data_IF_942334741641
#
_entry.id   IF_942334741641
#
_cell.length_a   1.000
_cell.length_b   1.000
_cell.length_c   1.000
_cell.angle_alpha   90.00
_cell.angle_beta   90.00
_cell.angle_gamma   90.00
#
_symmetry.space_group_name_H-M   'P 1'
#
loop_
_entity.id
_entity.type
_entity.pdbx_description
1 polymer ?
#
# COMPACT_ATOMS: atom_id res chain seq x y z
N UNK A 1 13.78 -10.65 46.81
CA UNK A 1 14.11 -11.23 45.43
C UNK A 1 13.25 -10.27 44.16
N UNK A 2 14.06 -9.08 44.18
CA UNK A 2 13.37 -8.28 42.85
C UNK A 2 14.16 -8.58 41.75
N UNK A 3 13.27 -9.06 40.92
CA UNK A 3 13.94 -9.56 39.43
C UNK A 3 13.84 -7.57 38.64
N UNK A 4 14.89 -7.54 37.73
CA UNK A 4 15.09 -6.42 37.53
C UNK A 4 13.98 -6.65 36.11
N UNK A 5 13.31 -5.54 36.07
CA UNK A 5 11.97 -5.33 34.77
C UNK A 5 13.25 -5.04 33.62
N UNK A 6 12.64 -6.24 32.80
CA UNK A 6 13.53 -6.04 31.12
C UNK A 6 13.16 -5.01 30.47
N UNK A 7 14.14 -3.66 30.63
CA UNK A 7 14.08 -2.42 30.02
C UNK A 7 13.56 -3.16 28.55
N UNK A 8 12.57 -3.20 27.75
CA UNK A 8 12.17 -3.32 26.80
C UNK A 8 13.36 -2.20 25.55
N UNK A 9 14.34 -3.32 24.95
CA UNK A 9 14.91 -2.85 23.88
C UNK A 9 13.23 -2.70 22.78
N UNK A 10 13.38 -1.47 22.34
CA UNK A 10 12.93 -0.92 21.23
C UNK A 10 13.09 -1.43 20.23
N UNK A 11 12.62 -2.69 19.58
CA UNK A 11 12.34 -3.15 18.25
C UNK A 11 12.38 -2.67 16.89
N UNK A 12 13.30 -2.74 16.63
CA UNK A 12 13.25 -1.97 14.66
C UNK A 12 12.47 -3.50 14.09
N UNK A 13 11.81 -3.96 14.84
CA UNK A 13 10.95 -5.75 14.22
C UNK A 13 9.14 -4.79 13.62
N UNK A 14 8.88 -3.87 13.27
CA UNK A 14 7.69 -3.17 12.37
C UNK A 14 8.04 -3.45 10.89
N UNK A 15 7.18 -3.72 10.03
CA UNK A 15 7.37 -3.63 8.50
C UNK A 15 7.51 -2.04 7.84
N UNK A 16 6.73 -1.32 8.73
CA UNK A 16 6.78 0.13 8.55
C UNK A 16 8.25 0.74 8.55
N UNK A 17 8.36 0.49 10.12
CA UNK A 17 9.75 0.85 10.33
C UNK A 17 11.09 0.54 9.49
N UNK A 18 10.77 -0.78 8.52
CA UNK A 18 11.46 -1.07 7.78
C UNK A 18 11.67 -0.10 6.28
N UNK A 19 9.72 0.32 6.08
CA UNK A 19 9.61 0.74 5.22
C UNK A 19 10.42 2.17 5.07
N UNK A 20 10.13 2.57 6.51
CA UNK A 20 11.19 4.17 6.68
C UNK A 20 12.22 3.97 6.79
N UNK A 21 13.35 3.16 7.31
CA UNK A 21 14.25 2.93 7.59
C UNK A 21 15.08 2.72 6.02
N UNK A 22 14.09 1.92 5.08
CA UNK A 22 14.49 1.79 3.61
C UNK A 22 14.83 3.09 3.01
N UNK A 23 13.90 4.11 3.24
CA UNK A 23 14.08 5.53 2.60
C UNK A 23 12.70 5.26 1.38
N UNK A 24 12.48 3.86 0.98
CA UNK A 24 11.47 3.89 0.20
C UNK A 24 10.07 4.78 0.19
N UNK A 25 9.80 5.10 1.44
CA UNK A 25 8.58 5.63 1.27
C UNK A 25 8.95 7.49 0.47
N UNK A 26 10.01 7.89 0.72
CA UNK A 26 10.40 8.53 -0.32
C UNK A 26 10.49 8.91 -1.62
N UNK A 27 10.32 7.46 -2.26
CA UNK A 27 10.32 7.29 -3.40
C UNK A 27 8.90 7.39 -4.10
N UNK A 28 7.41 7.03 -3.06
CA UNK A 28 6.30 7.07 -3.39
C UNK A 28 6.00 8.17 -3.40
N UNK A 29 6.60 8.88 -2.27
CA UNK A 29 5.94 9.86 -2.38
C UNK A 29 6.15 10.67 -3.66
N UNK A 30 7.54 10.71 -4.21
CA UNK A 30 7.53 11.29 -5.14
C UNK A 30 7.21 11.16 -6.22
N UNK A 31 6.93 9.38 -5.97
CA UNK A 31 6.18 9.26 -7.39
C UNK A 31 4.49 9.60 -7.52
N UNK A 32 3.57 10.04 -6.08
CA UNK A 32 2.38 10.27 -5.94
C UNK A 32 2.40 11.69 -6.58
N UNK A 33 3.42 12.64 -6.18
CA UNK A 33 3.61 13.90 -6.29
C UNK A 33 3.70 14.71 -8.08
N UNK A 34 4.46 13.27 -8.71
CA UNK A 34 4.16 13.40 -10.19
C UNK A 34 3.27 12.90 -10.94
N UNK A 35 2.67 11.91 -10.53
CA UNK A 35 1.73 11.29 -10.51
C UNK A 35 -0.05 12.30 -10.92
N UNK A 36 0.21 12.99 -9.35
CA UNK A 36 -0.61 13.73 -9.23
C UNK A 36 -1.53 14.45 -10.35
N UNK A 37 -3.05 14.59 -10.45
CA UNK A 37 -3.90 14.22 -9.57
C UNK A 37 -4.46 12.58 -9.63
N UNK A 38 -3.39 12.25 -10.41
CA UNK A 38 -4.00 10.59 -10.45
C UNK A 38 -3.55 9.41 -9.04
N UNK A 39 -4.11 8.73 -8.65
CA UNK A 39 -3.56 7.64 -8.39
C UNK A 39 -2.26 6.96 -7.73
N UNK A 40 -1.43 7.18 -7.60
CA UNK A 40 -0.28 6.31 -7.66
C UNK A 40 -0.37 4.99 -7.13
N UNK A 41 0.18 3.90 -7.84
CA UNK A 41 0.30 2.99 -7.68
C UNK A 41 1.42 1.77 -7.54
N UNK A 42 1.59 0.83 -6.90
CA UNK A 42 2.86 -0.44 -7.38
C UNK A 42 3.07 -1.10 -5.94
N UNK A 43 4.28 -1.70 -6.13
CA UNK A 43 4.14 -3.18 -4.87
C UNK A 43 6.10 -2.35 -4.23
N UNK A 44 6.31 -2.88 -3.17
CA UNK A 44 6.66 -3.41 -2.15
C UNK A 44 7.59 -4.52 -2.55
N UNK A 45 8.80 -4.49 -2.87
CA UNK A 45 9.41 -6.23 -3.08
C UNK A 45 10.69 -6.26 -1.88
N UNK A 46 10.94 -6.92 -0.91
CA UNK A 46 11.96 -7.10 -0.09
C UNK A 46 13.00 -8.33 -0.60
N UNK A 47 14.11 -7.81 -0.68
CA UNK A 47 15.65 -8.29 -1.43
C UNK A 47 16.97 -7.94 -0.49
N UNK A 48 17.67 -8.61 -0.81
CA UNK A 48 19.06 -8.70 -0.10
C UNK A 48 19.19 -7.24 0.57
N UNK A 49 19.10 -6.05 0.24
CA UNK A 49 19.49 -5.09 0.39
C UNK A 49 18.67 -4.35 1.08
N UNK A 50 17.37 -4.45 1.06
CA UNK A 50 16.49 -3.92 1.75
C UNK A 50 14.94 -3.84 1.04
N UNK A 51 14.30 -2.89 1.34
CA UNK A 51 12.72 -3.15 0.69
C UNK A 51 12.93 -2.21 -0.32
N UNK A 52 11.99 -1.91 -1.39
CA UNK A 52 12.51 -1.55 -2.87
C UNK A 52 10.87 -1.22 -3.10
N UNK A 53 10.64 0.03 -3.95
CA UNK A 53 9.61 0.27 -4.48
C UNK A 53 9.92 0.31 -6.14
N UNK A 54 8.84 -0.70 -6.48
CA UNK A 54 8.29 -1.23 -8.42
C UNK A 54 6.89 -0.09 -8.52
N UNK A 55 7.35 0.80 -9.06
CA UNK A 55 6.09 1.94 -9.62
C UNK A 55 5.26 1.14 -10.91
N UNK A 56 3.88 0.89 -10.66
CA UNK A 56 3.34 0.34 -12.16
C UNK A 56 2.24 2.00 -12.22
N UNK A 57 2.20 1.58 -13.56
CA UNK A 57 1.19 2.74 -14.16
C UNK A 57 -0.05 1.90 -13.48
N UNK A 58 -1.29 3.45 -13.37
CA UNK A 58 -2.29 2.88 -13.23
C UNK A 58 -3.01 2.49 -13.71
N UNK A 59 -3.79 1.22 -14.23
CA UNK A 59 -4.94 0.86 -15.07
C UNK A 59 -5.76 1.76 -15.74
N UNK A 60 -6.32 2.23 -14.54
CA UNK A 60 -7.66 2.73 -14.39
C UNK A 60 -8.39 3.39 -15.13
N UNK A 61 -7.63 4.33 -15.84
CA UNK A 61 -8.22 5.13 -16.75
C UNK A 61 -7.95 3.99 -18.54
N UNK A 62 -7.52 3.42 -18.80
CA UNK A 62 -7.44 2.52 -19.40
C UNK A 62 -8.43 1.30 -19.54
N UNK A 63 -8.93 0.84 -18.09
CA UNK A 63 -9.94 0.35 -18.00
C UNK A 63 -11.67 0.68 -18.06
N UNK A 64 -11.52 2.07 -17.53
CA UNK A 64 -12.65 2.95 -17.44
C UNK A 64 -12.92 3.34 -19.00
N UNK A 65 -11.82 3.48 -20.24
CA UNK A 65 -12.19 3.63 -21.51
C UNK A 65 -12.90 2.74 -21.82
N UNK A 66 -12.53 1.36 -22.12
CA UNK A 66 -12.89 0.45 -22.24
C UNK A 66 -14.36 -0.16 -21.84
N UNK A 67 -14.69 0.21 -20.41
CA UNK A 67 -16.00 -0.64 -19.97
C UNK A 67 -16.43 0.86 -18.94
N UNK A 68 -16.75 2.32 -19.18
CA UNK A 68 -16.89 2.74 -18.42
C UNK A 68 -17.80 2.17 -17.53
N UNK A 69 -19.43 1.57 -17.34
CA UNK A 69 -20.03 1.34 -17.15
C UNK A 69 -19.79 0.23 -15.73
N UNK A 70 -18.79 -0.97 -16.23
CA UNK A 70 -18.22 -1.23 -14.91
C UNK A 70 -16.80 -0.75 -13.97
N UNK A 71 -16.13 0.03 -14.66
CA UNK A 71 -14.85 0.83 -13.97
C UNK A 71 -15.35 2.52 -14.22
N UNK A 72 -16.52 2.82 -13.07
CA UNK A 72 -17.46 4.13 -13.04
C UNK A 72 -16.14 5.18 -12.57
N UNK A 73 -14.90 4.50 -11.78
CA UNK A 73 -14.55 5.67 -11.39
C UNK A 73 -12.67 5.98 -12.21
N UNK A 74 -12.23 6.95 -12.38
CA UNK A 74 -10.92 7.48 -12.93
C UNK A 74 -9.66 7.12 -11.99
N UNK A 75 -8.51 6.94 -12.46
CA UNK A 75 -7.26 7.06 -12.02
C UNK A 75 -7.45 8.34 -10.45
N UNK A 76 -8.23 9.34 -10.42
CA UNK A 76 -8.24 10.14 -9.65
C UNK A 76 -8.87 9.61 -8.60
N UNK A 77 -9.13 8.64 -8.16
CA UNK A 77 -10.23 7.88 -6.70
C UNK A 77 -10.13 6.55 -6.76
N UNK A 78 -9.46 5.79 -8.50
CA UNK A 78 -8.81 4.43 -8.31
C UNK A 78 -7.74 4.02 -8.92
N UNK A 79 -7.25 3.24 -8.37
CA UNK A 79 -6.51 2.01 -8.78
C UNK A 79 -6.72 0.92 -9.22
N UNK A 80 -5.96 0.24 -10.68
CA UNK A 80 -5.89 -0.93 -11.09
C UNK A 80 -4.46 -1.28 -11.69
N UNK A 81 -3.77 -2.31 -10.45
CA UNK A 81 -3.14 -2.88 -10.83
C UNK A 81 -2.78 -3.93 -12.24
N UNK A 82 -1.65 -3.99 -12.99
CA UNK A 82 -1.34 -5.08 -13.72
C UNK A 82 -1.13 -6.35 -13.66
N UNK A 83 -1.76 -6.87 -13.17
CA UNK A 83 -1.72 -8.63 -12.61
C UNK A 83 -0.85 -9.31 -13.63
N UNK A 84 -0.85 -9.19 -14.75
CA UNK A 84 0.23 -10.55 -15.24
C UNK A 84 1.86 -9.37 -15.34
N UNK A 85 1.73 -8.40 -14.77
CA UNK A 85 2.99 -7.66 -14.02
C UNK A 85 3.18 -7.80 -12.91
N UNK A 86 2.21 -8.09 -12.04
CA UNK A 86 1.98 -8.02 -10.21
C UNK A 86 2.40 -10.18 -10.22
N UNK A 87 2.21 -10.78 -10.87
CA UNK A 87 2.12 -12.03 -11.18
C UNK A 87 3.99 -12.67 -11.38
N UNK A 88 4.17 -11.91 -12.08
CA UNK A 88 5.73 -11.84 -13.03
C UNK A 88 6.60 -11.60 -11.67
N UNK A 89 6.40 -10.30 -11.33
CA UNK A 89 7.65 -9.95 -9.76
C UNK A 89 7.26 -10.63 -9.25
N UNK A 90 5.84 -11.30 -8.80
CA UNK A 90 5.50 -12.47 -7.52
C UNK A 90 6.51 -13.89 -7.53
N UNK A 91 6.71 -14.13 -8.23
CA UNK A 91 7.45 -15.36 -9.08
C UNK A 91 8.89 -15.27 -8.82
N UNK A 92 9.42 -13.72 -9.45
CA UNK A 92 10.96 -13.68 -8.85
C UNK A 92 11.23 -13.42 -7.55
N UNK A 93 10.39 -12.29 -7.13
CA UNK A 93 10.46 -11.75 -6.01
C UNK A 93 9.62 -11.99 -4.70
N UNK A 94 10.44 -11.14 -3.27
CA UNK A 94 8.93 -11.34 -2.18
C UNK A 94 8.76 -9.93 -2.29
N UNK A 95 7.02 -10.20 -2.57
CA UNK A 95 6.22 -8.74 -2.17
C UNK A 95 5.84 -8.88 -1.40
N UNK A 96 5.80 -7.94 -0.22
CA UNK A 96 5.31 -7.63 1.03
C UNK A 96 4.05 -6.57 1.25
N UNK A 97 4.33 -5.82 0.70
CA UNK A 97 3.47 -4.50 0.62
C UNK A 97 2.88 -4.77 -1.36
N UNK A 98 1.47 -4.01 -1.04
CA UNK A 98 0.79 -3.05 -2.50
C UNK A 98 0.65 -1.91 -1.78
N UNK A 99 1.07 -0.66 -2.52
CA UNK A 99 0.34 0.66 -2.49
C UNK A 99 0.04 1.15 -3.12
N UNK A 100 -0.74 2.09 -2.65
CA UNK A 100 -1.42 3.22 -3.43
C UNK A 100 -1.64 4.47 -3.06
N UNK A 101 -1.62 6.03 -3.58
CA UNK A 101 -1.95 7.29 -3.26
C UNK A 101 -3.45 7.72 -3.15
N UNK A 102 -3.86 8.02 -2.27
CA UNK A 102 -5.42 9.06 -2.36
C UNK A 102 -5.17 9.92 -2.61
N UNK A 103 -5.68 11.00 -3.57
CA UNK A 103 -5.70 12.01 -4.17
C UNK A 103 -7.02 13.36 -3.39
N UNK A 104 -5.92 14.08 -2.67
CA UNK A 104 -7.16 15.10 -1.93
C UNK A 104 -8.06 14.13 -1.00
N UNK A 105 -7.70 12.94 -0.24
CA UNK A 105 -8.34 12.08 0.76
C UNK A 105 -7.21 11.64 1.85
N UNK A 106 -7.31 11.55 2.97
CA UNK A 106 -6.78 11.16 3.60
C UNK A 106 -6.42 9.97 3.75
N UNK A 107 -5.27 9.11 4.33
CA UNK A 107 -4.70 7.47 3.69
C UNK A 107 -5.25 6.62 4.59
N UNK A 108 -6.83 6.15 4.83
CA UNK A 108 -7.32 5.15 4.59
C UNK A 108 -7.60 3.87 4.01
N UNK A 109 -8.20 3.21 4.58
CA UNK A 109 -8.55 2.07 3.33
C UNK A 109 -9.62 1.96 3.30
N UNK A 110 -10.15 2.03 2.10
CA UNK A 110 -11.74 2.22 1.53
C UNK A 110 -12.38 1.12 1.79
N UNK A 111 -13.76 0.61 1.56
CA UNK A 111 -14.38 -0.01 1.05
C UNK A 111 -14.17 -0.52 0.39
N UNK A 112 -14.23 -0.43 -1.04
CA UNK A 112 -13.23 -0.74 -2.16
C UNK A 112 -12.00 -1.31 -2.48
N UNK A 113 -11.01 -1.01 -1.01
CA UNK A 113 -9.89 -1.19 -1.44
C UNK A 113 -10.06 -2.42 -0.97
N UNK A 114 -10.90 -2.65 0.46
CA UNK A 114 -11.40 -3.80 1.21
C UNK A 114 -11.74 -4.75 0.38
N UNK A 115 -12.60 -4.76 -0.34
CA UNK A 115 -13.46 -5.49 -1.48
C UNK A 115 -12.37 -5.87 -2.52
N UNK A 116 -11.61 -5.22 -2.67
CA UNK A 116 -10.15 -5.65 -3.71
C UNK A 116 -9.37 -6.61 -3.57
N UNK A 117 -9.09 -6.60 -1.78
CA UNK A 117 -8.23 -7.18 -1.56
C UNK A 117 -8.30 -8.03 -0.71
N UNK A 118 -10.08 -8.83 -0.70
CA UNK A 118 -10.29 -9.94 -0.67
C UNK A 118 -10.87 -10.65 -1.48
N UNK A 119 -11.32 -12.57 -1.28
CA UNK A 119 -12.09 -13.20 -2.12
C UNK A 119 -13.77 -12.21 -1.67
N UNK A 120 -14.40 -12.53 -2.90
CA UNK A 120 -15.60 -12.10 -2.64
C UNK A 120 -16.32 -13.46 -1.72
N UNK A 121 -16.08 -14.40 -1.86
CA UNK A 121 -16.95 -15.56 -1.21
C UNK A 121 -16.31 -16.40 0.42
N UNK A 122 -15.05 -16.27 0.60
CA UNK A 122 -14.29 -16.32 2.01
C UNK A 122 -13.93 -15.40 2.79
N UNK A 123 -13.47 -14.10 1.86
CA UNK A 123 -13.26 -13.15 2.85
C UNK A 123 -11.68 -13.11 3.20
N UNK A 124 -10.95 -13.86 2.25
CA UNK A 124 -9.44 -14.49 2.67
C UNK A 124 -8.71 -13.46 1.70
N UNK A 125 -7.54 -12.94 2.30
CA UNK A 125 -6.59 -12.21 1.66
C UNK A 125 -6.91 -12.44 0.07
N UNK A 126 -6.43 -11.84 -1.19
CA UNK A 126 -5.97 -12.57 -2.42
C UNK A 126 -5.40 -12.74 -2.96
N UNK A 127 -3.97 -11.89 -2.25
CA UNK A 127 -2.81 -12.30 -1.86
C UNK A 127 -2.45 -12.38 -0.11
N UNK A 128 -2.50 -13.53 -0.03
CA UNK A 128 -1.52 -14.40 1.64
C UNK A 128 -0.43 -13.79 1.86
N UNK A 129 -0.14 -12.93 2.86
CA UNK A 129 0.76 -12.74 3.23
C UNK A 129 1.36 -10.92 2.88
N UNK A 130 0.27 -10.12 1.97
CA UNK A 130 0.45 -8.88 1.98
C UNK A 130 -0.03 -7.92 2.04
N UNK A 131 0.54 -7.12 2.83
CA UNK A 131 -0.07 -5.57 3.38
C UNK A 131 -0.26 -4.48 2.37
N UNK A 132 -0.88 -3.61 3.06
CA UNK A 132 -1.36 -2.63 2.01
C UNK A 132 -0.75 -1.03 2.80
N UNK A 133 -0.16 -0.67 1.88
CA UNK A 133 0.15 1.08 2.07
C UNK A 133 -0.61 2.22 1.68
N UNK A 134 -1.28 3.33 2.39
CA UNK A 134 -1.86 3.58 1.40
C UNK A 134 -0.98 5.16 2.56
N UNK A 135 -0.73 5.89 1.05
CA UNK A 135 -0.75 7.30 1.09
C UNK A 135 -1.32 8.68 0.44
N UNK A 136 -1.55 9.66 1.73
CA UNK A 136 -1.83 10.62 1.37
C UNK A 136 -1.56 11.86 0.44
N UNK A 137 -1.97 12.39 -0.69
CA UNK A 137 -1.40 13.10 -1.39
C UNK A 137 -2.16 14.43 -1.79
N UNK A 138 -1.68 15.66 -1.09
CA UNK A 138 -2.91 16.83 -1.67
C UNK A 138 -1.63 17.95 -1.80
N UNK A 139 -2.26 18.65 -3.11
CA UNK A 139 -1.35 19.37 -4.03
C UNK A 139 -0.12 18.75 -4.03
N UNK A 140 0.54 17.85 -4.97
CA UNK A 140 1.56 16.91 -4.98
C UNK A 140 2.24 16.72 -3.78
N UNK A 141 1.58 17.15 -2.35
CA UNK A 141 2.31 16.92 -1.12
C UNK A 141 2.11 15.60 -0.61
N UNK A 142 3.01 14.87 -0.21
CA UNK A 142 2.49 13.38 0.88
C UNK A 142 2.21 14.22 1.76
N UNK A 143 0.88 13.92 2.78
CA UNK A 143 0.53 14.08 4.38
C UNK A 143 0.46 13.11 5.21
N UNK A 144 0.39 11.88 4.61
CA UNK A 144 0.46 10.74 5.33
C UNK A 144 0.35 9.74 4.87
N UNK A 145 1.04 8.41 5.39
CA UNK A 145 0.89 7.35 5.11
C UNK A 145 0.61 5.94 6.43
N UNK A 146 -0.52 4.94 5.91
CA UNK A 146 -0.71 3.87 7.01
C UNK A 146 -0.71 2.65 6.22
N UNK A 147 -0.01 1.81 7.15
CA UNK A 147 -0.35 0.45 6.86
C UNK A 147 -1.32 -0.46 7.45
N UNK A 148 -1.65 -1.17 6.36
CA UNK A 148 -2.91 -2.05 6.17
C UNK A 148 -2.44 -3.47 6.62
N UNK A 149 -2.77 -4.59 7.37
CA UNK A 149 -2.71 -5.74 7.20
C UNK A 149 -3.97 -6.88 7.72
N UNK A 150 -3.89 -7.51 6.75
CA UNK A 150 -5.12 -8.51 7.24
C UNK A 150 -5.02 -9.10 8.61
N UNK A 151 -6.64 -9.37 9.28
CA UNK A 151 -6.61 -9.62 9.92
C UNK A 151 -7.53 -11.13 10.32
N UNK A 152 -7.30 -12.52 10.71
CA UNK A 152 -8.05 -13.73 10.45
C UNK A 152 -9.41 -13.29 11.42
N UNK A 153 -9.35 -12.81 12.35
CA UNK A 153 -10.27 -13.22 13.16
C UNK A 153 -11.55 -12.03 12.63
N UNK A 154 -11.11 -10.61 12.13
CA UNK A 154 -11.66 -9.92 11.53
C UNK A 154 -12.43 -10.10 10.30
N UNK A 155 -11.51 -10.71 9.54
CA UNK A 155 -11.31 -10.85 8.33
C UNK A 155 -11.75 -9.63 7.10
N UNK A 156 -10.85 -8.69 7.63
CA UNK A 156 -10.13 -7.42 7.31
C UNK A 156 -8.82 -6.94 7.76
N UNK A 157 -8.78 -5.76 6.29
CA UNK A 157 -7.34 -5.32 6.53
C UNK A 157 -7.50 -4.17 7.56
N UNK A 158 -6.57 -4.04 8.49
CA UNK A 158 -6.71 -3.16 9.83
C UNK A 158 -5.52 -2.60 9.77
N UNK A 159 -5.50 -1.18 10.03
CA UNK A 159 -4.83 -0.26 10.14
C UNK A 159 -3.72 -0.49 11.83
N UNK A 160 -2.50 -0.82 10.76
CA UNK A 160 -1.12 -1.67 12.15
C UNK A 160 -0.06 -0.26 12.45
N UNK A 161 0.60 0.28 11.84
CA UNK A 161 0.92 1.18 11.40
C UNK A 161 1.30 2.44 10.83
N UNK A 162 1.22 3.68 10.90
CA UNK A 162 1.41 4.75 9.91
C UNK A 162 2.51 6.31 10.79
N UNK A 163 2.34 7.02 9.73
CA UNK A 163 3.01 8.34 10.21
C UNK A 163 2.31 9.51 9.21
N UNK A 164 2.51 10.60 10.10
CA UNK A 164 2.16 11.90 9.31
C UNK A 164 3.49 11.91 8.95
N UNK A 165 3.44 13.16 7.64
CA UNK A 165 4.25 13.61 6.77
C UNK A 165 4.13 14.92 6.86
N UNK A 166 5.10 15.87 7.71
CA UNK A 166 5.89 16.83 7.53
C UNK A 166 6.06 17.41 6.22
N UNK A 167 4.90 18.40 5.59
CA UNK A 167 5.15 18.50 4.52
C UNK A 167 5.47 20.34 4.13
#
# INVERSE_FOLDING_TARGET
>A
MFQPSRTSETTMDSLFDRIVASGVLRDIEAQGAAEYPSEACGVLVEDADGIVAVPFENMQDKLHAIDPERFTRTSRTAYNLNSLKLERIRSERNVCVIYHSHVECDAYFSDEDQAGAVTPDTSEPVIPGVDYLVISIYDRKAREANLYRYSSQSKRYEHVDGTEIEA
#
